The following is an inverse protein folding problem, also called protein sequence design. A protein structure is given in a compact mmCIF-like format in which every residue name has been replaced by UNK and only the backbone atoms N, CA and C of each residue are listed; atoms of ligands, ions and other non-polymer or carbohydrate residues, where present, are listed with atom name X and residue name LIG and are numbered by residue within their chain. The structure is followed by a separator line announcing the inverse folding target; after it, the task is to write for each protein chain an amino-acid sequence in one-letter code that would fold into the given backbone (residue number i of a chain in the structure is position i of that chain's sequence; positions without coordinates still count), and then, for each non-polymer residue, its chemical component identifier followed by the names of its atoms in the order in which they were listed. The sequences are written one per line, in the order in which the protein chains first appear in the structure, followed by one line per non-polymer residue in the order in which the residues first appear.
data_IF_157592871286
#
_entry.id   IF_157592871286
#
_cell.length_a   1.000
_cell.length_b   1.000
_cell.length_c   1.000
_cell.angle_alpha   90.00
_cell.angle_beta   90.00
_cell.angle_gamma   90.00
#
_symmetry.space_group_name_H-M   'P 1'
#
loop_
_entity.id
_entity.type
_entity.pdbx_description
1 polymer ?
#
# COMPACT_ATOMS: atom_id res chain seq x y z
N UNK A 1 6.19 -2.71 5.85
CA UNK A 1 5.69 -1.95 4.50
C UNK A 1 4.76 -3.18 4.47
N UNK A 2 3.61 -2.98 4.34
CA UNK A 2 2.40 -3.90 4.03
C UNK A 2 2.07 -3.91 2.70
N UNK A 3 1.46 -5.04 2.26
CA UNK A 3 0.23 -5.35 0.44
C UNK A 3 -0.70 -5.65 1.20
N UNK A 4 -1.76 -4.98 0.57
CA UNK A 4 -2.67 -6.09 0.91
C UNK A 4 -4.22 -6.05 -0.28
N UNK A 5 -5.02 -6.85 -0.51
CA UNK A 5 -5.56 -6.63 -1.41
C UNK A 5 -6.51 -5.71 -0.92
N UNK A 6 -7.16 -4.45 -2.00
CA UNK A 6 -8.14 -3.04 -1.89
C UNK A 6 -9.29 -4.35 -1.69
N UNK A 7 -10.44 -4.16 -0.01
CA UNK A 7 -11.28 -4.62 0.11
C UNK A 7 -13.11 -4.31 -0.86
N UNK A 8 -13.86 -3.51 -0.55
CA UNK A 8 -14.76 -3.48 -1.69
C UNK A 8 -14.58 -2.17 -1.28
N UNK A 9 -14.28 -1.17 -0.53
CA UNK A 9 -14.24 0.12 0.17
C UNK A 9 -13.04 0.53 -0.75
N UNK A 10 -13.09 1.74 -1.87
CA UNK A 10 -12.09 2.41 -1.95
C UNK A 10 -11.64 3.59 -0.89
N UNK A 11 -10.16 3.32 -0.11
CA UNK A 11 -9.53 4.14 0.79
C UNK A 11 -9.09 5.00 -0.15
N UNK A 12 -9.08 6.02 0.23
CA UNK A 12 -7.91 7.43 -0.06
C UNK A 12 -6.97 6.89 -0.15
N UNK A 13 -5.93 8.14 -1.00
CA UNK A 13 -4.34 7.91 -1.00
C UNK A 13 -4.29 8.78 1.03
N UNK A 14 -3.73 8.05 1.88
CA UNK A 14 -3.59 8.48 3.21
C UNK A 14 -2.32 8.90 3.40
N UNK A 15 -1.87 9.99 3.98
CA UNK A 15 -0.79 10.05 4.94
C UNK A 15 -1.31 10.67 6.33
N UNK A 16 -0.50 9.79 7.11
CA UNK A 16 -0.40 10.60 8.53
C UNK A 16 1.14 10.29 9.65
N UNK A 17 1.43 11.34 10.06
CA UNK A 17 2.94 10.84 11.09
C UNK A 17 2.91 10.65 12.38
N UNK A 18 2.98 10.38 13.36
CA UNK A 18 3.01 9.91 14.63
C UNK A 18 4.83 9.85 15.28
N UNK A 19 4.85 11.22 15.80
CA UNK A 19 6.35 11.71 16.01
C UNK A 19 7.39 11.78 15.02
N UNK A 20 8.27 10.54 14.91
CA UNK A 20 9.03 10.49 13.51
C UNK A 20 8.42 9.37 12.79
N UNK A 21 7.61 8.41 13.09
CA UNK A 21 6.98 7.27 12.43
C UNK A 21 6.15 8.17 11.54
N UNK A 22 6.35 7.67 9.86
CA UNK A 22 5.64 8.36 8.67
C UNK A 22 4.77 6.84 8.67
N UNK A 23 3.46 7.25 8.34
CA UNK A 23 2.27 6.05 7.83
C UNK A 23 1.71 7.06 6.51
N UNK A 24 1.99 5.80 5.34
CA UNK A 24 1.36 6.67 3.97
C UNK A 24 1.21 5.26 3.13
N UNK A 25 -0.29 5.27 2.57
CA UNK A 25 -1.05 4.44 2.52
C UNK A 25 -1.49 5.12 0.87
N UNK A 26 -1.73 4.23 -0.23
CA UNK A 26 -2.47 4.14 -1.43
C UNK A 26 -2.48 2.76 -2.05
N UNK A 27 -3.56 3.69 -3.06
CA UNK A 27 -3.87 1.98 -3.63
C UNK A 27 -3.29 1.92 -5.09
N UNK A 28 -3.19 0.71 -5.29
CA UNK A 28 -2.33 0.06 -6.91
C UNK A 28 -2.97 -0.52 -7.61
N UNK A 29 -3.44 -0.32 -8.58
CA UNK A 29 -4.02 -0.88 -9.80
C UNK A 29 -3.28 -2.14 -10.15
N UNK A 30 -3.59 -3.32 -9.75
CA UNK A 30 -2.93 -5.04 -10.43
C UNK A 30 -4.40 -5.65 -11.53
N UNK A 31 -3.43 -6.28 -12.25
CA UNK A 31 -4.30 -6.57 -13.21
C UNK A 31 -5.43 -8.39 -12.36
N UNK A 32 -5.12 -8.69 -11.11
CA UNK A 32 -5.35 -9.35 -10.35
C UNK A 32 -6.57 -8.91 -9.24
N UNK A 33 -6.71 -7.50 -9.38
CA UNK A 33 -7.51 -6.85 -8.65
C UNK A 33 -6.60 -5.14 -7.64
N UNK A 34 -7.64 -4.41 -7.53
CA UNK A 34 -6.66 -3.13 -6.26
C UNK A 34 -6.21 -3.60 -5.34
N UNK A 35 -5.06 -3.60 -5.25
CA UNK A 35 -4.39 -3.54 -4.29
C UNK A 35 -3.69 -2.22 -3.14
N UNK A 36 -3.91 -2.49 -1.94
CA UNK A 36 -3.12 -1.42 -0.78
C UNK A 36 -1.99 -1.53 -0.59
N UNK A 37 -1.34 -0.02 -0.43
CA UNK A 37 0.11 -0.52 -0.06
C UNK A 37 0.52 0.69 1.24
N UNK A 38 0.92 0.27 2.05
CA UNK A 38 1.10 0.88 3.21
C UNK A 38 2.53 0.81 3.87
N UNK A 39 2.83 1.97 3.90
CA UNK A 39 4.52 2.20 4.21
C UNK A 39 4.24 2.76 5.57
N UNK A 40 4.80 2.43 6.34
CA UNK A 40 5.13 2.52 8.16
C UNK A 40 6.73 2.18 8.06
N UNK A 41 6.96 3.67 8.96
CA UNK A 41 8.79 3.73 9.51
C UNK A 41 9.15 5.15 9.62
N UNK A 42 10.11 5.34 10.46
CA UNK A 42 10.80 6.46 10.78
C UNK A 42 11.49 6.98 9.48
N UNK A 43 10.86 7.19 8.48
CA UNK A 43 11.48 8.13 7.34
C UNK A 43 10.62 9.51 6.66
N UNK A 44 11.11 10.60 6.38
CA UNK A 44 10.24 11.30 6.40
C UNK A 44 9.35 11.32 5.10
N UNK A 45 8.33 12.08 4.76
CA UNK A 45 6.77 11.64 4.20
C UNK A 45 7.22 11.01 2.61
N UNK A 46 8.22 11.94 2.46
CA UNK A 46 8.28 12.14 0.63
C UNK A 46 9.44 10.72 0.93
N UNK A 47 10.17 10.36 1.67
CA UNK A 47 10.84 8.78 1.29
C UNK A 47 10.06 7.76 1.33
N UNK A 48 8.90 7.61 2.37
CA UNK A 48 7.34 6.89 2.58
C UNK A 48 6.76 6.67 1.00
N UNK A 49 6.25 8.07 0.73
CA UNK A 49 5.69 8.30 -0.45
C UNK A 49 6.19 7.87 -1.63
N UNK A 50 7.80 7.79 -2.16
CA UNK A 50 8.47 6.87 -3.21
C UNK A 50 8.68 5.69 -3.12
N UNK A 51 8.95 4.49 -1.67
CA UNK A 51 8.88 3.54 -1.50
C UNK A 51 7.30 2.98 -2.30
N UNK A 52 6.45 3.61 -2.01
CA UNK A 52 5.04 3.02 -2.00
C UNK A 52 4.72 3.39 -3.50
N UNK A 53 5.32 4.10 -4.03
CA UNK A 53 5.30 4.53 -5.49
C UNK A 53 6.08 3.77 -6.33
N UNK A 54 7.53 3.06 -5.87
CA UNK A 54 8.06 2.78 -6.32
C UNK A 54 7.76 0.78 -6.66
N UNK A 55 6.58 1.10 -5.75
CA UNK A 55 5.55 -1.25 -5.78
C UNK A 55 5.32 -1.26 -7.51
N UNK A 56 5.95 -2.53 -7.65
CA UNK A 56 4.95 -2.84 -8.78
C UNK A 56 5.06 -4.36 -8.56
N UNK A 57 3.79 -4.66 -8.64
CA UNK A 57 2.93 -5.90 -8.55
C UNK A 57 3.26 -6.79 -9.68
N UNK A 58 3.71 -7.92 -9.08
CA UNK A 58 3.43 -9.36 -9.76
C UNK A 58 2.96 -10.13 -9.95
N UNK A 59 1.79 -10.66 -10.65
CA UNK A 59 0.50 -10.96 -10.45
C UNK A 59 1.05 -12.66 -10.32
N UNK A 60 2.16 -12.88 -10.65
CA UNK A 60 2.97 -14.55 -10.75
C UNK A 60 2.69 -15.07 -9.21
N UNK A 61 2.89 -13.96 -8.36
CA UNK A 61 2.85 -14.11 -6.97
C UNK A 61 1.77 -13.96 -6.04
N UNK A 62 0.73 -13.34 -6.36
CA UNK A 62 -0.74 -12.58 -6.26
C UNK A 62 -1.09 -14.34 -5.34
N UNK A 63 -0.96 -14.09 -3.84
CA UNK A 63 -1.68 -15.35 -3.10
C UNK A 63 -2.89 -15.01 -3.05
N UNK A 64 -3.31 -16.79 -3.35
CA UNK A 64 -5.14 -16.40 -3.34
C UNK A 64 -6.22 -15.96 -2.60
N UNK A 65 -6.97 -14.93 -3.15
CA UNK A 65 -7.84 -13.98 -2.32
C UNK A 65 -9.13 -15.56 -2.05
N UNK A 66 -8.70 -16.16 -0.89
CA UNK A 66 -9.95 -16.76 0.18
C UNK A 66 -10.52 -15.85 0.50
N UNK A 67 -12.02 -15.52 -0.50
CA UNK A 67 -13.17 -14.88 0.20
C UNK A 67 -14.01 -15.32 1.35
N UNK A 68 -13.85 -14.37 2.17
CA UNK A 68 -15.08 -14.72 3.24
C UNK A 68 -16.58 -15.63 2.94
#
# INVERSE_FOLDING_TARGET
MFVEAAGDLAMPTGMTRLGATTIYMREVDSPSGPVRVTVVGEVPPVTARKVAESVTINDSFALNREAP
#
